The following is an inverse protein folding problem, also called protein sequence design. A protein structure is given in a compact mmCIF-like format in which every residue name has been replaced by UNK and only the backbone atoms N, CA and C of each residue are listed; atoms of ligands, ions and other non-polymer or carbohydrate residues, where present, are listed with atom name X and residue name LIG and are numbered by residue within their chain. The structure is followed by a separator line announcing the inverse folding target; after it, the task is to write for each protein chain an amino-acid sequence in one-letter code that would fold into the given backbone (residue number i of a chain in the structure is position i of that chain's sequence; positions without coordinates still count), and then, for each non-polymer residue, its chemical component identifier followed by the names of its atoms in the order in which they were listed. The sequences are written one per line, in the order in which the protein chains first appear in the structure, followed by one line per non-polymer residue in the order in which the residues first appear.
data_IF_389612666660
#
_entry.id   IF_389612666660
#
_cell.length_a   1.000
_cell.length_b   1.000
_cell.length_c   1.000
_cell.angle_alpha   90.00
_cell.angle_beta   90.00
_cell.angle_gamma   90.00
#
_symmetry.space_group_name_H-M   'P 1'
#
loop_
_entity.id
_entity.type
_entity.pdbx_description
1 polymer ?
#
# COMPACT_ATOMS: atom_id res chain seq x y z
N UNK A 1 -1.49 3.92 -4.18
CA UNK A 1 -1.99 3.32 -3.51
C UNK A 1 -3.49 4.25 -3.28
N UNK A 2 -4.86 3.21 -2.46
CA UNK A 2 -5.84 4.09 -2.53
C UNK A 2 -5.45 4.91 -1.08
N UNK A 3 -6.10 5.83 -1.30
CA UNK A 3 -6.04 6.97 -0.26
C UNK A 3 -7.48 6.89 0.86
N UNK A 4 -7.12 7.34 2.40
CA UNK A 4 -8.41 7.22 3.05
C UNK A 4 -9.08 8.63 2.85
N UNK A 5 -8.74 9.73 1.98
CA UNK A 5 -9.35 11.35 1.61
C UNK A 5 -9.71 12.10 3.01
N UNK A 6 -9.04 11.81 4.55
CA UNK A 6 -9.62 12.63 5.56
C UNK A 6 -8.11 13.83 5.80
N UNK A 7 -8.39 14.61 6.57
CA UNK A 7 -7.77 15.81 6.45
C UNK A 7 -6.33 15.31 7.67
N UNK A 8 -5.43 15.99 7.08
CA UNK A 8 -3.94 15.83 7.68
C UNK A 8 -3.38 14.41 6.86
N UNK A 9 -4.04 13.96 5.79
CA UNK A 9 -3.35 12.54 5.33
C UNK A 9 -2.35 12.93 4.08
N UNK A 10 -2.91 13.75 3.44
CA UNK A 10 -1.51 14.48 2.31
C UNK A 10 -0.60 15.44 3.16
N UNK A 11 -0.86 16.40 3.99
CA UNK A 11 -0.33 17.30 4.83
C UNK A 11 0.98 16.00 5.73
N UNK A 12 0.72 15.30 6.29
CA UNK A 12 1.65 14.00 6.78
C UNK A 12 2.54 13.29 5.82
N UNK A 13 1.88 13.25 4.50
CA UNK A 13 2.48 12.15 3.86
C UNK A 13 3.86 12.23 4.15
N UNK A 14 5.09 11.27 3.79
CA UNK A 14 6.47 11.09 4.26
C UNK A 14 6.65 12.00 5.91
N UNK A 15 5.68 11.99 6.79
CA UNK A 15 6.10 12.80 8.24
C UNK A 15 5.14 12.40 9.14
N UNK A 16 5.01 10.82 8.72
CA UNK A 16 4.16 10.14 9.81
C UNK A 16 3.18 9.17 8.87
N UNK A 17 2.78 9.65 8.17
CA UNK A 17 1.82 8.94 7.35
C UNK A 17 2.69 8.31 5.88
N UNK A 18 2.07 7.25 5.65
CA UNK A 18 2.99 6.18 4.78
C UNK A 18 2.05 4.93 3.84
N UNK A 19 2.74 4.61 3.08
CA UNK A 19 1.82 3.78 2.38
C UNK A 19 2.95 2.32 1.85
N UNK A 20 3.81 2.40 2.91
CA UNK A 20 4.89 1.14 2.41
C UNK A 20 5.64 0.95 4.05
N UNK A 21 5.69 -0.17 4.24
CA UNK A 21 5.82 -0.61 5.67
C UNK A 21 7.19 -0.69 5.19
N UNK A 22 7.80 -1.42 4.54
CA UNK A 22 9.16 -1.70 3.99
C UNK A 22 9.89 -0.67 3.53
N UNK A 23 9.96 0.31 3.29
CA UNK A 23 9.96 1.40 2.95
C UNK A 23 10.52 2.32 3.84
N UNK A 24 9.20 2.45 4.65
CA UNK A 24 9.71 3.70 5.98
C UNK A 24 9.80 3.11 7.52
N UNK A 25 9.51 2.16 7.30
CA UNK A 25 9.11 1.04 8.78
C UNK A 25 10.35 1.42 9.84
N UNK A 26 11.55 1.18 8.85
CA UNK A 26 12.40 1.62 9.87
C UNK A 26 12.65 3.02 10.87
N UNK A 27 11.72 3.89 9.91
CA UNK A 27 11.90 4.92 11.03
C UNK A 27 11.05 5.26 12.06
N UNK A 28 9.97 4.30 12.18
CA UNK A 28 9.20 4.12 13.29
C UNK A 28 10.18 2.64 14.75
N UNK A 29 11.20 2.94 14.80
CA UNK A 29 11.91 2.41 15.69
C UNK A 29 11.27 2.62 16.74
N UNK A 30 10.77 1.71 18.21
CA UNK A 30 10.40 1.93 19.24
C UNK A 30 9.24 3.10 19.35
N UNK A 31 8.50 2.98 18.23
CA UNK A 31 7.24 4.24 18.40
C UNK A 31 6.13 3.56 18.19
N UNK A 32 4.57 3.71 18.31
CA UNK A 32 3.43 3.21 18.67
C UNK A 32 2.76 3.84 17.41
N UNK A 33 2.58 2.60 16.34
CA UNK A 33 1.92 3.23 15.05
C UNK A 33 0.90 2.44 15.00
N UNK A 34 -0.04 3.08 13.92
CA UNK A 34 -1.39 2.36 13.60
C UNK A 34 -1.23 2.01 11.79
N UNK A 35 -1.80 0.99 11.66
CA UNK A 35 -2.21 0.83 10.67
C UNK A 35 -3.67 0.45 10.31
N UNK A 36 -3.87 0.99 8.61
CA UNK A 36 -5.12 1.41 8.62
C UNK A 36 -5.47 0.15 7.47
N UNK A 37 -6.44 -1.06 7.59
CA UNK A 37 -6.80 -2.22 6.60
C UNK A 37 -7.58 -3.30 7.36
N UNK A 38 -7.41 -4.12 6.32
CA UNK A 38 -8.03 -5.37 7.11
C UNK A 38 -7.84 -6.77 6.02
N UNK A 39 -7.18 -6.45 5.18
CA UNK A 39 -6.89 -7.52 3.67
C UNK A 39 -4.96 -7.98 4.21
N UNK A 40 -4.63 -8.70 3.37
CA UNK A 40 -3.64 -9.39 3.31
C UNK A 40 -2.12 -8.25 3.38
N UNK A 41 -2.54 -7.39 2.50
CA UNK A 41 -1.62 -6.66 2.65
C UNK A 41 -1.35 -5.71 4.12
N UNK A 42 -2.66 -5.49 4.55
CA UNK A 42 -2.60 -4.69 5.73
C UNK A 42 -2.05 -5.65 7.14
N UNK A 43 -2.26 -6.84 7.09
CA UNK A 43 -1.62 -8.03 8.17
C UNK A 43 -0.58 -8.04 7.94
N UNK A 44 0.07 -8.25 6.23
CA UNK A 44 1.38 -8.91 6.37
C UNK A 44 2.48 -7.68 6.89
N UNK A 45 1.99 -5.91 6.25
CA UNK A 45 2.86 -4.76 6.38
C UNK A 45 2.74 -4.51 8.40
N UNK A 46 1.87 -4.81 8.92
CA UNK A 46 1.65 -4.67 10.42
C UNK A 46 2.71 -5.69 11.23
N UNK A 47 2.56 -7.06 10.37
CA UNK A 47 3.70 -8.60 11.41
C UNK A 47 4.50 -7.45 10.90
N UNK A 48 5.20 -7.32 9.71
CA UNK A 48 6.37 -6.72 9.16
C UNK A 48 7.03 -5.14 10.30
N UNK A 49 6.00 -4.63 10.35
CA UNK A 49 6.30 -2.88 10.90
C UNK A 49 7.00 -3.80 12.64
N UNK A 50 5.91 -4.79 13.20
CA UNK A 50 6.04 -5.22 14.76
C UNK A 50 7.89 -5.32 14.61
N UNK A 51 8.75 -5.02 13.76
CA UNK A 51 10.27 -5.56 13.92
C UNK A 51 10.79 -4.12 14.44
N UNK A 52 10.17 -3.22 14.36
CA UNK A 52 10.76 -2.16 14.55
C UNK A 52 10.09 -1.37 15.68
N UNK A 53 8.61 -1.07 15.26
CA UNK A 53 7.30 -0.71 16.52
C UNK A 53 7.57 -1.21 17.98
N UNK A 54 7.16 -0.64 18.82
CA UNK A 54 7.09 -0.74 19.69
C UNK A 54 5.72 -1.36 20.36
N UNK A 55 4.67 -0.62 19.37
CA UNK A 55 3.52 -1.41 18.98
C UNK A 55 2.82 -0.81 17.56
N UNK A 56 1.84 -2.10 17.05
CA UNK A 56 0.95 -2.10 15.91
C UNK A 56 -0.86 -1.76 16.28
N UNK A 57 -1.15 -0.92 16.04
CA UNK A 57 -2.59 -0.82 16.08
C UNK A 57 -3.33 -1.20 14.92
N UNK A 58 -3.89 -2.20 14.82
CA UNK A 58 -4.33 -2.79 13.27
C UNK A 58 -6.28 -1.99 13.51
N UNK A 59 -6.39 -0.61 12.32
CA UNK A 59 -7.43 -0.16 12.61
C UNK A 59 -8.40 -0.98 11.60
N UNK A 60 -9.27 -1.44 11.92
CA UNK A 60 -10.81 -2.41 11.17
C UNK A 60 -12.00 -1.76 10.88
N UNK A 61 -12.69 -1.80 9.54
CA UNK A 61 -14.03 -1.03 10.03
C UNK A 61 -15.05 -1.73 10.26
N UNK A 62 -14.64 -3.55 10.08
CA UNK A 62 -15.11 -4.04 10.23
C UNK A 62 -14.84 -5.16 11.61
N UNK A 63 -15.83 -6.04 11.74
CA UNK A 63 -15.56 -7.25 13.19
C UNK A 63 -14.60 -8.16 12.62
N UNK A 64 -14.78 -8.58 11.19
CA UNK A 64 -13.85 -9.53 10.70
C UNK A 64 -13.29 -8.73 9.71
N UNK A 65 -11.39 -9.67 9.49
CA UNK A 65 -10.30 -9.03 8.66
C UNK A 65 -11.07 -10.20 7.30
N UNK A 66 -10.37 -9.60 6.37
CA UNK A 66 -10.58 -9.93 4.75
C UNK A 66 -9.62 -10.96 4.21
N UNK A 67 -8.59 -10.39 5.49
CA UNK A 67 -7.26 -11.27 4.81
C UNK A 67 -7.27 -12.79 5.06
N UNK A 68 -6.35 -13.76 4.51
CA UNK A 68 -6.23 -15.31 4.57
C UNK A 68 -5.71 -15.60 5.98
N UNK A 69 -6.01 -16.84 6.71
CA UNK A 69 -6.79 -17.16 7.70
C UNK A 69 -5.00 -17.18 8.63
N UNK A 70 -3.78 -18.07 7.69
CA UNK A 70 -2.54 -17.61 7.89
C UNK A 70 -2.07 -16.44 8.47
N UNK A 71 -2.28 -15.48 7.77
CA UNK A 71 -2.16 -13.86 8.32
C UNK A 71 -2.78 -13.66 9.15
N UNK A 72 -4.34 -13.96 9.89
CA UNK A 72 -4.54 -13.30 10.91
C UNK A 72 -4.42 -14.35 11.84
N UNK A 73 -3.98 -15.34 11.80
CA UNK A 73 -3.45 -16.16 13.13
C UNK A 73 -2.18 -15.78 13.73
N UNK A 74 -1.64 -15.67 12.33
CA UNK A 74 0.30 -14.90 12.79
C UNK A 74 -0.07 -13.41 13.67
N UNK A 75 -1.00 -12.39 12.87
CA UNK A 75 -1.48 -11.42 13.72
C UNK A 75 -1.83 -11.58 15.04
N UNK A 76 -2.92 -12.23 15.32
CA UNK A 76 -3.47 -12.69 16.31
C UNK A 76 -2.31 -12.71 17.53
N UNK A 77 -1.28 -13.36 17.21
CA UNK A 77 -0.24 -14.04 18.17
C UNK A 77 0.33 -12.89 18.12
N UNK A 78 0.68 -12.26 17.59
CA UNK A 78 1.86 -11.05 17.71
C UNK A 78 1.61 -10.48 18.92
N UNK A 79 2.22 -10.79 19.65
CA UNK A 79 2.02 -9.45 21.27
C UNK A 79 1.95 -7.76 21.23
N UNK A 80 2.63 -7.95 19.49
CA UNK A 80 2.90 -5.92 19.71
C UNK A 80 1.95 -5.76 18.67
N UNK A 81 0.85 -6.72 18.30
CA UNK A 81 -0.25 -6.30 17.81
C UNK A 81 -1.43 -6.40 18.32
N UNK A 82 -2.29 -4.83 17.96
CA UNK A 82 -3.35 -4.69 18.73
C UNK A 82 -4.66 -4.35 17.30
N UNK A 83 -6.00 -4.84 17.84
CA UNK A 83 -6.91 -4.73 17.02
C UNK A 83 -8.02 -3.66 17.39
N UNK A 84 -8.29 -2.86 16.47
CA UNK A 84 -9.40 -1.62 16.44
C UNK A 84 -10.25 -1.88 16.16
N UNK A 85 -11.62 -2.66 16.31
CA UNK A 85 -12.49 -2.92 15.30
C UNK A 85 -13.38 -2.02 15.37
N UNK A 86 -14.32 -1.94 14.01
CA UNK A 86 -15.51 -0.94 14.04
C UNK A 86 -15.59 -0.07 13.83
N UNK A 87 -14.18 0.46 13.59
CA UNK A 87 -13.70 2.35 13.69
C UNK A 87 -12.80 2.47 12.59
N UNK A 88 -12.92 3.34 11.90
CA UNK A 88 -12.30 4.39 10.61
C UNK A 88 -11.43 5.27 11.39
N UNK A 89 -10.51 5.84 10.69
CA UNK A 89 -9.59 7.04 10.47
C UNK A 89 -10.72 8.04 9.94
N UNK A 90 -10.51 9.40 10.97
CA UNK A 90 -11.52 10.31 10.19
C UNK A 90 -10.41 12.27 10.35
N UNK A 91 -9.43 11.64 10.86
CA UNK A 91 -8.76 12.75 10.61
C UNK A 91 -7.31 12.16 11.22
N UNK A 92 -6.31 12.51 10.65
CA UNK A 92 -4.68 12.68 11.24
C UNK A 92 -4.27 13.94 11.86
N UNK A 93 -3.57 13.91 12.86
CA UNK A 93 -3.46 15.13 13.45
C UNK A 93 -2.18 15.18 13.88
N UNK A 94 -1.07 16.22 13.70
CA UNK A 94 0.17 16.60 13.19
C UNK A 94 0.34 17.52 14.12
N UNK A 95 1.61 17.90 15.10
CA UNK A 95 2.01 19.10 15.40
C UNK A 95 3.82 19.27 15.40
N UNK A 96 4.25 20.36 14.96
CA UNK A 96 5.67 20.72 14.82
C UNK A 96 6.18 19.23 13.47
N UNK A 97 5.12 19.36 12.86
CA UNK A 97 5.29 18.67 11.33
C UNK A 97 5.72 17.31 11.40
N UNK A 98 4.97 16.60 12.65
CA UNK A 98 4.92 15.19 12.37
C UNK A 98 3.56 14.66 13.12
N UNK A 99 3.53 13.46 12.50
CA UNK A 99 1.69 12.82 13.45
C UNK A 99 1.93 12.67 14.51
N UNK A 100 1.22 13.10 15.61
CA UNK A 100 1.00 12.75 16.89
C UNK A 100 -0.17 12.07 17.36
N UNK A 101 -1.19 11.93 16.62
CA UNK A 101 -2.68 11.41 17.20
C UNK A 101 -3.83 11.10 15.79
N UNK A 102 -4.13 10.21 15.76
CA UNK A 102 -5.90 9.96 14.72
C UNK A 102 -6.89 10.68 15.66
N UNK A 103 -7.84 10.87 14.65
CA UNK A 103 -9.43 10.73 15.27
C UNK A 103 -9.71 9.12 14.78
N UNK A 104 -10.72 8.66 15.89
CA UNK A 104 -11.25 7.19 15.34
C UNK A 104 -12.76 7.52 15.06
N UNK A 105 -13.76 7.10 14.73
CA UNK A 105 -14.96 7.10 15.07
C UNK A 105 -15.68 5.03 14.84
N UNK A 106 -16.06 5.41 15.83
CA UNK A 106 -16.57 3.63 15.81
C UNK A 106 -18.07 3.56 15.07
N UNK A 107 -18.45 2.73 14.19
CA UNK A 107 -18.99 2.62 12.11
C UNK A 107 -20.42 2.18 13.08
N UNK A 108 -20.29 1.50 14.32
CA UNK A 108 -21.59 0.71 15.07
C UNK A 108 -21.76 1.90 15.78
N UNK A 109 -21.17 2.23 16.91
CA UNK A 109 -21.72 3.37 17.96
C UNK A 109 -21.50 4.80 17.38
N UNK A 110 -21.32 4.73 16.65
CA UNK A 110 -20.84 6.73 16.20
C UNK A 110 -19.76 7.20 17.24
N UNK A 111 -19.42 6.50 18.24
CA UNK A 111 -18.62 7.15 19.12
C UNK A 111 -17.14 7.47 18.71
N UNK A 112 -16.50 9.18 18.27
CA UNK A 112 -15.52 9.74 17.98
C UNK A 112 -14.56 9.23 19.44
N UNK A 113 -13.56 9.52 18.87
CA UNK A 113 -12.15 8.92 19.52
C UNK A 113 -10.87 9.70 19.39
N UNK A 114 -10.19 9.76 20.08
CA UNK A 114 -8.89 10.26 19.66
C UNK A 114 -7.78 9.26 20.38
N UNK A 115 -6.68 8.16 19.09
CA UNK A 115 -5.78 7.75 19.50
C UNK A 115 -4.61 7.89 19.47
N UNK A 116 -3.58 8.15 20.52
CA UNK A 116 -1.85 8.99 20.19
C UNK A 116 -1.33 7.34 19.26
N UNK A 117 -0.56 8.18 18.60
CA UNK A 117 0.31 7.18 17.48
C UNK A 117 1.28 8.24 16.77
N UNK A 118 2.66 8.29 16.83
CA UNK A 118 3.48 8.65 16.03
C UNK A 118 3.69 7.84 14.32
N UNK A 119 2.94 7.29 13.79
CA UNK A 119 3.13 7.23 12.61
C UNK A 119 1.34 6.43 12.29
N UNK A 120 1.38 6.14 11.06
CA UNK A 120 -0.32 6.11 10.17
C UNK A 120 0.32 4.96 8.96
N UNK A 121 -0.13 4.18 9.05
CA UNK A 121 0.66 3.24 7.56
C UNK A 121 -0.88 2.67 6.87
N UNK A 122 -1.22 3.05 6.01
CA UNK A 122 -2.40 3.22 5.13
C UNK A 122 -2.76 2.15 4.00
N UNK A 123 -3.29 0.77 4.20
CA UNK A 123 -3.37 -0.17 3.16
C UNK A 123 -4.63 -0.58 3.01
N UNK A 124 -5.14 0.31 2.32
CA UNK A 124 -6.57 -0.27 1.56
C UNK A 124 -7.11 -0.29 0.50
N UNK A 125 -6.01 -0.43 0.05
CA UNK A 125 -5.85 -1.17 -1.69
C UNK A 125 -4.83 -0.22 -1.95
N UNK A 126 -4.58 -1.11 -3.61
CA UNK A 126 -3.99 -0.53 -4.69
C UNK A 126 -5.02 -0.45 -5.74
N UNK A 127 -4.62 0.66 -6.73
CA UNK A 127 -5.04 0.45 -8.26
C UNK A 127 -4.25 1.28 -8.87
N UNK A 128 -3.82 0.23 -10.45
CA UNK A 128 -2.74 0.41 -10.74
C UNK A 128 -3.49 1.89 -11.82
N UNK A 129 -2.38 2.97 -12.07
CA UNK A 129 -2.72 4.02 -12.94
C UNK A 129 -2.83 3.84 -15.28
N UNK A 130 -4.00 2.37 -14.79
CA UNK A 130 -3.64 1.87 -16.59
C UNK A 130 -5.41 2.44 -16.82
N UNK A 131 -6.04 3.09 -16.45
CA UNK A 131 -7.50 3.38 -17.22
C UNK A 131 -7.59 4.33 -18.37
N UNK A 132 -6.14 4.65 -18.40
CA UNK A 132 -6.25 5.23 -20.24
C UNK A 132 -6.38 3.67 -21.07
N UNK A 133 -5.85 2.74 -20.86
CA UNK A 133 -5.73 1.78 -21.57
C UNK A 133 -6.64 0.60 -21.36
N UNK A 134 -7.90 1.27 -21.03
CA UNK A 134 -9.18 0.11 -20.76
C UNK A 134 -9.21 0.16 -22.26
N UNK A 135 -9.80 -1.51 -22.75
CA UNK A 135 -10.50 -1.40 -23.75
C UNK A 135 -8.97 -1.31 -24.92
N UNK A 136 -7.87 -1.24 -24.81
CA UNK A 136 -6.61 -0.48 -25.75
C UNK A 136 -5.03 -1.61 -25.35
N UNK A 137 -5.55 -2.48 -24.17
CA UNK A 137 -4.33 -3.25 -23.78
C UNK A 137 -5.17 -4.12 -22.97
N UNK A 138 -4.49 -5.85 -22.52
CA UNK A 138 -4.93 -6.27 -22.04
C UNK A 138 -4.51 -6.93 -20.68
N UNK A 139 -5.57 -6.47 -19.73
CA UNK A 139 -5.26 -6.04 -18.47
C UNK A 139 -5.93 -7.83 -17.62
N UNK A 140 -5.51 -7.94 -16.07
CA UNK A 140 -5.59 -8.72 -15.21
C UNK A 140 -7.33 -8.32 -14.58
N UNK A 141 -7.80 -8.89 -13.76
CA UNK A 141 -9.01 -9.02 -13.22
C UNK A 141 -8.84 -7.16 -12.32
N UNK A 142 -7.85 -7.14 -11.97
CA UNK A 142 -7.41 -6.13 -11.04
C UNK A 142 -6.66 -4.32 -11.57
N UNK A 143 -6.91 -4.41 -13.15
CA UNK A 143 -6.73 -3.92 -14.18
C UNK A 143 -5.34 -3.63 -14.15
N UNK A 144 -4.01 -4.42 -13.75
CA UNK A 144 -2.84 -4.10 -14.09
C UNK A 144 -2.22 -4.79 -15.06
N UNK A 145 -1.44 -4.51 -16.55
CA UNK A 145 -1.53 -4.35 -17.95
C UNK A 145 -0.58 -5.92 -17.91
N UNK A 146 -1.24 -6.63 -18.48
CA UNK A 146 -0.55 -8.64 -18.74
C UNK A 146 0.93 -7.89 -19.97
N UNK A 147 1.73 -8.37 -19.42
CA UNK A 147 3.45 -8.03 -20.50
C UNK A 147 3.46 -9.93 -19.87
N UNK A 148 4.66 -9.78 -21.46
CA UNK A 148 5.45 -11.45 -21.57
C UNK A 148 6.84 -10.94 -20.76
N UNK A 149 7.60 -11.50 -20.58
CA UNK A 149 9.02 -11.63 -20.02
C UNK A 149 9.80 -10.63 -20.68
N UNK A 150 9.73 -10.17 -22.08
CA UNK A 150 10.42 -9.28 -22.87
C UNK A 150 9.17 -7.86 -22.46
N UNK A 151 8.68 -7.28 -21.44
CA UNK A 151 7.85 -6.53 -21.27
C UNK A 151 7.34 -6.15 -22.24
N UNK A 152 6.25 -7.14 -23.43
CA UNK A 152 5.86 -6.53 -24.31
C UNK A 152 4.04 -6.89 -23.93
N UNK A 153 3.47 -6.23 -24.63
CA UNK A 153 2.42 -5.61 -24.12
C UNK A 153 0.88 -6.50 -25.18
N UNK A 154 -0.03 -6.51 -25.12
CA UNK A 154 -0.72 -7.12 -26.54
C UNK A 154 -0.79 -6.53 -27.75
N UNK A 155 -0.66 -5.20 -27.71
CA UNK A 155 -0.39 -4.29 -29.01
C UNK A 155 1.10 -4.66 -29.17
N UNK A 156 1.94 -4.93 -30.74
CA UNK A 156 2.88 -4.90 -30.64
C UNK A 156 3.60 -3.20 -30.80
N UNK A 157 4.64 -3.31 -30.47
CA UNK A 157 5.03 -1.72 -30.51
C UNK A 157 5.18 -1.22 -28.98
N UNK A 158 4.40 -1.86 -28.38
CA UNK A 158 4.00 -1.10 -26.71
C UNK A 158 4.28 -2.51 -25.92
N UNK A 159 5.06 -1.58 -25.27
CA UNK A 159 5.85 -1.88 -23.57
C UNK A 159 5.27 -1.17 -22.51
N UNK A 160 5.15 -2.03 -21.72
CA UNK A 160 5.04 -1.78 -20.51
C UNK A 160 5.80 -1.96 -19.35
N UNK A 161 6.13 -1.28 -18.12
CA UNK A 161 6.94 -1.55 -17.14
C UNK A 161 7.05 -0.11 -15.93
N UNK A 162 7.24 -1.13 -14.56
CA UNK A 162 6.90 -0.31 -13.36
C UNK A 162 5.38 -0.66 -12.80
N UNK A 163 4.98 -0.35 -11.91
CA UNK A 163 3.61 -0.90 -11.03
C UNK A 163 2.44 -0.70 -11.60
N UNK A 164 2.67 -0.46 -13.13
CA UNK A 164 1.08 -0.57 -13.73
C UNK A 164 1.11 -2.43 -14.19
N UNK A 165 1.87 -2.93 -14.21
CA UNK A 165 2.20 -4.05 -14.42
C UNK A 165 3.25 -4.86 -13.65
N UNK A 166 3.22 -4.12 -12.02
CA UNK A 166 3.79 -5.31 -11.18
C UNK A 166 2.67 -5.16 -10.12
N UNK A 167 1.93 -6.08 -10.02
CA UNK A 167 0.72 -6.28 -9.03
C UNK A 167 1.47 -6.59 -7.34
N UNK A 168 2.82 -6.99 -7.36
CA UNK A 168 3.70 -8.06 -5.95
C UNK A 168 4.38 -7.17 -5.18
N UNK A 169 5.42 -6.54 -6.59
CA UNK A 169 6.43 -5.91 -5.38
C UNK A 169 6.48 -4.24 -5.27
N UNK A 170 6.13 -3.35 -6.05
CA UNK A 170 5.48 -1.78 -6.10
C UNK A 170 6.68 -1.23 -5.51
N UNK A 171 7.64 -1.56 -6.33
CA UNK A 171 9.17 -1.06 -5.77
C UNK A 171 10.28 -0.05 -6.35
N UNK A 172 10.64 0.76 -6.24
CA UNK A 172 11.21 1.98 -7.09
C UNK A 172 12.44 1.12 -7.74
N UNK A 173 13.00 0.08 -7.05
CA UNK A 173 14.07 -0.30 -7.94
C UNK A 173 13.44 -2.05 -8.69
N UNK A 174 12.23 -2.38 -8.33
CA UNK A 174 11.42 -3.21 -9.51
C UNK A 174 11.46 -2.61 -10.49
N UNK A 175 10.46 -1.46 -10.02
CA UNK A 175 10.20 -0.23 -11.31
C UNK A 175 11.12 0.11 -12.69
N UNK A 176 12.45 0.00 -11.73
CA UNK A 176 13.72 0.69 -12.41
C UNK A 176 14.25 -0.22 -13.55
N UNK A 177 14.57 -1.19 -12.78
CA UNK A 177 14.91 -2.95 -13.44
C UNK A 177 13.97 -3.29 -14.85
N UNK A 178 12.84 -3.20 -14.59
CA UNK A 178 11.17 -3.24 -15.21
C UNK A 178 11.56 -2.44 -16.68
N UNK A 179 11.48 -1.16 -16.15
CA UNK A 179 11.96 0.18 -17.25
C UNK A 179 13.33 0.03 -18.13
N UNK A 180 14.14 -0.67 -17.39
CA UNK A 180 15.32 -0.80 -18.53
C UNK A 180 15.25 -1.89 -19.21
N UNK A 181 14.42 -2.61 -18.89
CA UNK A 181 13.87 -4.04 -19.71
C UNK A 181 13.27 -3.63 -20.51
N UNK A 182 12.03 -2.74 -20.35
CA UNK A 182 11.03 -2.78 -21.66
C UNK A 182 12.12 -1.68 -22.98
N UNK A 183 12.81 -0.52 -22.59
CA UNK A 183 13.99 0.35 -23.45
C UNK A 183 14.54 -0.69 -23.81
N UNK A 184 15.49 -1.61 -23.45
CA UNK A 184 16.23 -2.17 -24.42
C UNK A 184 15.41 -3.02 -25.50
N UNK A 185 14.22 -3.57 -25.10
CA UNK A 185 13.54 -4.74 -26.31
C UNK A 185 12.29 -3.57 -27.25
N UNK A 186 12.30 -2.63 -26.23
CA UNK A 186 11.75 -1.16 -27.66
C UNK A 186 12.80 -1.16 -28.43
N UNK A 187 14.53 -1.05 -28.13
CA UNK A 187 15.13 -0.46 -29.15
C UNK A 187 15.26 -1.29 -30.20
N UNK A 188 15.50 -2.93 -29.58
CA UNK A 188 15.08 -4.19 -30.38
C UNK A 188 14.48 -4.50 -31.57
N UNK A 189 13.36 -3.82 -31.20
CA UNK A 189 12.29 -3.83 -31.93
C UNK A 189 12.15 -2.82 -33.00
N UNK A 190 12.53 -1.73 -32.91
CA UNK A 190 12.83 -0.73 -33.79
C UNK A 190 13.92 -1.30 -34.49
N UNK A 191 15.06 -1.60 -34.26
CA UNK A 191 16.14 -2.02 -34.92
C UNK A 191 15.44 -3.39 -35.92
N UNK A 192 14.53 -4.01 -35.94
CA UNK A 192 14.30 -5.24 -36.57
C UNK A 192 12.82 -4.97 -37.57
N UNK A 193 12.79 -3.32 -37.44
CA UNK A 193 11.31 -2.60 -38.47
C UNK A 193 12.20 -2.30 -39.54
N UNK A 194 13.46 -1.70 -39.58
CA UNK A 194 14.32 -1.17 -40.43
C UNK A 194 15.24 -2.38 -41.32
N UNK A 195 15.25 -3.70 -41.11
CA UNK A 195 15.51 -4.60 -41.75
C UNK A 195 14.50 -5.19 -42.80
#
# INVERSE_FOLDING_TARGET
PRKLGVPGEVEFTGRGVSYCGTCDGFFFRDRDIVVVGGGDSALEEGIFLTKFASRVRIIHRREELRAGYTLQARAKRNEKIEFIWNSVVTEINGSGGAVHSVQLKNVKSGEVSTLKTEGVFIYVGHFPNSQLFTGKLTMDEHGYLIIDEHARTSVPGVFAAGEIADPLFRQIVTSAGSGCKAGMEAEKYLAALED
#
